data_IF_313373374243
#
_entry.id   IF_313373374243
#
_cell.length_a   1.000
_cell.length_b   1.000
_cell.length_c   1.000
_cell.angle_alpha   90.00
_cell.angle_beta   90.00
_cell.angle_gamma   90.00
#
_symmetry.space_group_name_H-M   'P 1'
#
loop_
_entity.id
_entity.type
_entity.pdbx_description
1 polymer ?
#
# COMPACT_ATOMS: atom_id res chain seq x y z
N UNK A 1 -4.60 10.69 9.52
CA UNK A 1 -5.09 9.61 10.10
C UNK A 1 -5.81 9.25 8.98
N UNK A 2 -5.59 7.83 8.49
CA UNK A 2 -6.78 6.91 7.77
C UNK A 2 -7.85 6.78 8.75
N UNK A 3 -9.36 7.18 8.15
CA UNK A 3 -10.30 6.91 9.41
C UNK A 3 -11.10 5.79 8.44
N UNK A 4 -11.80 5.23 9.36
CA UNK A 4 -12.29 3.79 8.41
C UNK A 4 -13.58 4.19 7.68
N UNK A 5 -14.46 5.31 7.76
CA UNK A 5 -15.32 5.90 6.87
C UNK A 5 -15.11 6.41 5.17
N UNK A 6 -13.75 6.25 4.48
CA UNK A 6 -13.54 6.24 3.47
C UNK A 6 -13.84 4.40 2.78
N UNK A 7 -14.11 3.58 3.50
CA UNK A 7 -14.64 2.28 2.81
C UNK A 7 -15.71 1.59 2.88
N UNK A 8 -16.86 2.52 3.34
CA UNK A 8 -18.45 2.20 3.60
C UNK A 8 -19.48 2.94 2.64
N UNK A 9 -18.83 3.71 1.51
CA UNK A 9 -19.46 4.01 0.51
C UNK A 9 -19.88 3.13 -0.32
N UNK A 10 -20.53 2.12 -0.18
CA UNK A 10 -20.70 1.33 -0.96
C UNK A 10 -22.32 1.60 -1.85
N UNK A 11 -22.60 1.97 -3.19
CA UNK A 11 -23.85 1.72 -3.66
C UNK A 11 -23.84 2.72 -5.03
N UNK A 12 -23.78 2.44 -6.36
CA UNK A 12 -24.27 3.26 -7.45
C UNK A 12 -22.97 4.17 -7.88
N UNK A 13 -22.76 4.19 -9.11
CA UNK A 13 -22.26 4.83 -9.72
C UNK A 13 -23.62 5.57 -10.64
N UNK A 14 -23.44 6.45 -10.36
CA UNK A 14 -24.80 6.71 -12.00
C UNK A 14 -23.90 7.73 -12.67
N UNK A 15 -23.65 7.51 -14.08
CA UNK A 15 -22.87 7.99 -15.54
C UNK A 15 -23.77 8.96 -16.00
N UNK A 16 -23.02 10.00 -15.91
CA UNK A 16 -23.62 11.43 -16.86
C UNK A 16 -22.82 11.20 -17.98
N UNK A 17 -23.67 11.10 -19.12
CA UNK A 17 -24.03 10.90 -20.68
C UNK A 17 -22.55 12.05 -21.27
N UNK A 18 -21.72 12.20 -22.44
CA UNK A 18 -20.69 12.24 -22.84
C UNK A 18 -21.10 13.56 -24.08
N UNK A 19 -21.27 14.97 -23.95
CA UNK A 19 -21.10 16.09 -24.60
C UNK A 19 -19.70 16.51 -25.40
N UNK A 20 -19.82 16.58 -26.54
CA UNK A 20 -18.80 15.83 -27.55
C UNK A 20 -18.14 17.19 -27.61
N UNK A 21 -16.77 18.27 -27.06
CA UNK A 21 -16.32 19.07 -27.45
C UNK A 21 -15.01 18.70 -28.24
N UNK A 22 -13.92 18.31 -29.13
CA UNK A 22 -12.67 18.84 -29.26
C UNK A 22 -11.87 20.02 -28.90
N UNK A 23 -11.02 19.85 -28.18
CA UNK A 23 -9.44 21.24 -28.00
C UNK A 23 -8.42 19.73 -27.95
N UNK A 24 -7.55 20.53 -28.65
CA UNK A 24 -6.06 20.37 -29.68
C UNK A 24 -5.27 19.15 -28.18
N UNK A 25 -4.59 18.05 -28.92
CA UNK A 25 -4.12 17.32 -27.97
C UNK A 25 -2.58 17.86 -28.42
N UNK A 26 -2.94 18.46 -26.53
CA UNK A 26 -1.52 18.47 -26.04
C UNK A 26 -0.93 17.48 -25.29
N UNK A 27 -0.16 17.55 -25.88
CA UNK A 27 0.70 15.72 -25.79
C UNK A 27 0.37 15.80 -23.63
N UNK A 28 -0.02 15.15 -23.09
CA UNK A 28 -0.75 14.85 -21.77
C UNK A 28 1.23 14.82 -21.25
N UNK A 29 1.11 15.30 -20.36
CA UNK A 29 2.80 15.30 -19.63
C UNK A 29 2.49 13.71 -18.70
N UNK A 30 3.10 12.76 -19.46
CA UNK A 30 2.72 11.17 -18.46
C UNK A 30 2.37 11.80 -16.69
N UNK A 31 1.33 11.90 -16.37
CA UNK A 31 0.81 12.19 -15.15
C UNK A 31 1.93 11.20 -13.95
N UNK A 32 2.58 12.06 -13.22
CA UNK A 32 3.76 11.94 -12.30
C UNK A 32 2.86 10.61 -11.52
N UNK A 33 3.08 9.85 -11.57
CA UNK A 33 2.42 8.41 -10.62
C UNK A 33 2.71 8.98 -9.19
N UNK A 34 1.76 9.29 -8.21
CA UNK A 34 1.83 10.05 -7.14
C UNK A 34 3.08 8.74 -6.22
N UNK A 35 3.21 7.69 -6.71
CA UNK A 35 3.97 6.77 -5.76
C UNK A 35 5.02 6.14 -7.33
N UNK A 36 6.24 5.75 -6.68
CA UNK A 36 7.55 5.14 -7.45
C UNK A 36 6.63 3.05 -7.46
N UNK A 37 7.54 2.84 -8.47
CA UNK A 37 7.08 1.24 -8.21
C UNK A 37 8.53 0.29 -8.02
N UNK A 38 8.13 -0.45 -7.39
CA UNK A 38 9.73 -1.53 -7.54
C UNK A 38 8.88 -2.85 -8.14
N UNK A 39 10.06 -3.40 -8.70
CA UNK A 39 9.69 -4.86 -9.44
C UNK A 39 8.80 -5.45 -8.58
N UNK A 40 7.82 -6.31 -9.29
CA UNK A 40 6.92 -7.15 -9.27
C UNK A 40 7.71 -8.25 -7.93
N UNK A 41 7.26 -8.84 -6.72
CA UNK A 41 7.45 -9.58 -6.24
C UNK A 41 8.92 -9.48 -5.61
N UNK A 42 9.41 -8.23 -5.85
CA UNK A 42 10.72 -7.88 -4.94
C UNK A 42 10.87 -7.54 -3.59
N UNK A 43 12.08 -8.05 -2.82
CA UNK A 43 11.99 -7.52 -1.49
C UNK A 43 11.58 -6.08 -0.92
N UNK A 44 11.72 -4.45 -2.19
CA UNK A 44 11.50 -3.89 -1.98
C UNK A 44 9.83 -3.66 -2.13
N UNK A 45 9.49 -4.00 -3.25
CA UNK A 45 7.74 -3.77 -2.77
C UNK A 45 7.52 -4.93 -1.53
N UNK A 46 7.63 -5.57 -0.96
CA UNK A 46 7.25 -5.80 0.23
C UNK A 46 7.44 -5.02 1.62
N UNK A 47 8.74 -4.39 1.55
CA UNK A 47 9.32 -3.83 2.38
C UNK A 47 8.31 -2.33 2.40
N UNK A 48 8.24 -2.19 1.31
CA UNK A 48 6.96 -0.54 1.10
C UNK A 48 5.74 -1.17 1.88
N UNK A 49 5.20 -2.29 1.87
CA UNK A 49 3.88 -2.59 2.36
C UNK A 49 4.03 -2.38 3.76
N UNK A 50 5.42 -3.36 4.11
CA UNK A 50 5.97 -3.07 5.76
C UNK A 50 6.16 -1.36 6.19
N UNK A 51 6.60 -0.77 5.66
CA UNK A 51 6.90 0.95 5.80
C UNK A 51 5.15 1.54 5.94
N UNK A 52 4.45 0.94 5.03
CA UNK A 52 2.85 1.35 4.68
C UNK A 52 2.32 0.94 6.05
N UNK A 53 2.16 -0.18 7.02
CA UNK A 53 2.06 -0.27 8.10
C UNK A 53 2.44 0.42 8.86
N UNK A 54 3.55 0.80 9.19
CA UNK A 54 4.23 1.26 10.18
C UNK A 54 4.19 2.96 9.96
N UNK A 55 3.12 3.13 8.79
CA UNK A 55 2.81 4.73 8.69
C UNK A 55 1.17 5.01 9.21
N UNK A 56 0.50 3.71 9.33
CA UNK A 56 -1.23 3.62 9.21
C UNK A 56 -1.67 4.46 10.14
N UNK A 57 -1.28 4.51 11.38
CA UNK A 57 -1.63 5.27 12.01
C UNK A 57 -0.65 5.92 12.91
N UNK A 58 -0.04 6.82 11.66
CA UNK A 58 0.52 8.26 11.85
C UNK A 58 1.94 8.34 12.57
N UNK A 59 2.07 6.67 13.68
CA UNK A 59 3.34 7.11 14.48
C UNK A 59 4.30 5.75 14.28
N UNK A 60 5.35 5.61 14.62
CA UNK A 60 6.17 4.87 14.39
C UNK A 60 7.08 4.81 16.15
N UNK A 61 6.51 3.81 16.73
CA UNK A 61 7.02 3.56 17.82
C UNK A 61 8.01 2.85 17.46
N UNK A 62 9.38 2.88 18.70
CA UNK A 62 10.52 2.11 18.11
C UNK A 62 10.79 0.44 18.25
N UNK A 63 10.03 0.04 19.07
CA UNK A 63 9.44 -1.39 19.43
C UNK A 63 9.04 -1.78 17.88
N UNK A 64 8.26 -1.04 17.00
CA UNK A 64 7.93 -2.00 15.54
C UNK A 64 8.96 -2.06 14.92
N UNK A 65 10.05 -0.94 14.83
CA UNK A 65 10.72 -1.02 13.98
C UNK A 65 12.07 -1.99 14.73
N UNK A 66 12.29 -2.16 15.57
CA UNK A 66 12.99 -3.18 16.38
C UNK A 66 12.66 -4.60 16.15
N UNK A 67 10.98 -4.62 15.84
CA UNK A 67 10.39 -5.94 15.42
C UNK A 67 10.70 -6.07 13.97
N UNK A 68 10.79 -5.52 13.51
CA UNK A 68 11.11 -5.27 11.73
C UNK A 68 12.54 -5.96 11.42
N UNK A 69 12.99 -4.96 12.41
CA UNK A 69 14.66 -5.35 12.20
C UNK A 69 15.42 -6.26 12.97
N UNK A 70 14.80 -6.65 14.31
CA UNK A 70 15.77 -7.19 15.10
C UNK A 70 15.62 -8.99 15.05
N UNK A 71 13.81 -9.30 14.65
CA UNK A 71 13.31 -10.66 14.63
C UNK A 71 13.72 -10.80 13.31
N UNK A 72 14.52 -10.85 12.17
CA UNK A 72 15.13 -11.14 10.91
C UNK A 72 13.89 -10.79 9.85
N UNK A 73 12.82 -9.59 9.94
CA UNK A 73 11.91 -9.71 9.05
C UNK A 73 12.61 -9.32 7.71
N UNK A 74 13.48 -8.15 7.95
CA UNK A 74 14.44 -7.58 6.84
C UNK A 74 15.15 -8.70 6.06
N UNK A 75 15.52 -9.41 6.91
CA UNK A 75 16.36 -10.67 6.67
C UNK A 75 15.22 -11.82 5.58
N UNK A 76 14.75 -11.85 6.31
CA UNK A 76 13.43 -12.65 5.32
C UNK A 76 13.12 -12.23 3.61
N UNK A 77 13.43 -10.99 3.88
CA UNK A 77 13.10 -10.08 2.43
C UNK A 77 13.95 -9.80 1.67
N UNK A 78 15.04 -10.63 2.14
CA UNK A 78 16.57 -10.31 1.71
C UNK A 78 16.81 -9.23 1.87
N UNK A 79 16.57 -8.28 2.56
CA UNK A 79 17.41 -7.21 2.77
C UNK A 79 17.76 -6.46 3.49
N UNK A 80 18.51 -5.75 3.53
CA UNK A 80 19.42 -4.97 4.68
C UNK A 80 18.64 -4.03 5.60
N UNK A 81 18.73 -3.33 6.47
CA UNK A 81 18.37 -2.41 7.44
C UNK A 81 18.49 -0.92 6.61
N UNK A 82 19.81 -0.99 6.00
CA UNK A 82 19.95 0.35 5.01
C UNK A 82 18.50 0.65 3.65
N UNK A 83 18.63 -0.97 3.10
CA UNK A 83 17.23 -0.98 1.87
C UNK A 83 16.32 -0.73 2.66
N UNK A 84 15.94 -0.69 3.59
CA UNK A 84 14.47 -0.47 4.19
C UNK A 84 14.22 0.80 4.29
N UNK A 85 14.77 1.61 5.02
CA UNK A 85 15.18 2.70 5.22
C UNK A 85 15.26 3.65 4.37
N UNK A 86 15.78 3.23 2.85
CA UNK A 86 15.11 3.97 1.79
C UNK A 86 14.36 3.64 1.44
N UNK A 87 13.82 2.24 1.41
CA UNK A 87 12.26 2.11 0.85
C UNK A 87 11.51 3.14 1.63
N UNK A 88 11.71 2.54 2.65
CA UNK A 88 10.80 3.95 4.05
C UNK A 88 10.77 5.60 3.86
N UNK A 89 12.01 6.12 3.49
CA UNK A 89 12.26 7.24 2.86
C UNK A 89 11.45 7.96 1.55
N UNK A 90 11.90 7.06 0.41
CA UNK A 90 11.19 7.05 -0.49
C UNK A 90 9.54 7.08 -0.64
N UNK A 91 9.01 6.18 0.54
CA UNK A 91 7.66 6.41 0.47
C UNK A 91 7.28 7.71 1.10
N UNK A 92 7.92 8.13 2.27
CA UNK A 92 7.38 9.34 2.86
C UNK A 92 7.68 10.23 1.96
N UNK A 93 8.71 10.43 1.04
CA UNK A 93 9.04 11.70 0.46
C UNK A 93 8.30 11.89 -0.79
N UNK A 94 7.36 10.06 -1.86
CA UNK A 94 6.18 10.21 -2.62
C UNK A 94 5.03 10.88 -2.03
N UNK A 95 4.26 10.18 -1.02
CA UNK A 95 3.49 10.62 0.04
C UNK A 95 3.06 12.26 0.44
N UNK A 96 4.71 12.80 0.63
CA UNK A 96 4.81 14.39 1.34
C UNK A 96 4.71 14.84 -0.20
N UNK A 97 4.55 14.75 -1.78
CA UNK A 97 3.94 14.97 -2.66
C UNK A 97 2.74 15.26 -2.85
N UNK A 98 1.95 14.60 -2.53
CA UNK A 98 0.55 14.64 -2.28
C UNK A 98 -0.36 15.24 -1.68
N UNK A 99 -1.56 16.00 -2.47
CA UNK A 99 -2.60 16.75 -1.59
C UNK A 99 -2.47 15.87 -0.03
N UNK A 100 -2.23 16.86 0.83
CA UNK A 100 -2.70 16.63 2.01
C UNK A 100 -4.08 16.61 2.60
N UNK A 101 -4.86 15.98 2.92
CA UNK A 101 -6.46 15.97 3.65
C UNK A 101 -6.45 15.89 4.94
N UNK A 102 -7.06 17.22 5.65
CA UNK A 102 -7.46 17.33 7.15
C UNK A 102 -5.98 17.41 8.11
N UNK A 103 -4.95 17.33 6.99
CA UNK A 103 -3.39 17.82 7.87
C UNK A 103 -3.57 15.95 7.94
N UNK A 104 -3.39 15.22 7.59
CA UNK A 104 -2.68 14.15 6.92
C UNK A 104 -2.62 13.29 5.40
N UNK A 105 -1.56 12.64 5.33
CA UNK A 105 -1.89 12.17 3.92
C UNK A 105 -2.67 10.49 4.25
N UNK A 106 -3.29 10.65 2.92
CA UNK A 106 -4.39 9.85 2.64
C UNK A 106 -4.19 9.01 1.41
N UNK A 107 -3.81 7.66 1.28
CA UNK A 107 -3.58 6.65 0.19
C UNK A 107 -5.21 6.58 -0.22
N UNK A 108 -4.99 6.75 -1.51
CA UNK A 108 -6.89 6.10 -2.06
C UNK A 108 -6.67 4.99 -2.08
N UNK A 109 -7.83 4.01 -2.19
CA UNK A 109 -7.58 2.65 -2.33
C UNK A 109 -7.52 2.03 -3.60
N UNK A 110 -7.14 2.89 -4.55
CA UNK A 110 -6.69 2.37 -5.41
C UNK A 110 -5.24 2.57 -5.90
N UNK A 111 -4.35 3.45 -5.15
CA UNK A 111 -3.18 3.24 -4.52
C UNK A 111 -2.67 2.24 -4.04
N UNK A 112 -3.66 1.89 -2.36
CA UNK A 112 -2.83 0.80 -1.64
C UNK A 112 -3.22 -0.50 -2.98
N UNK A 113 -4.07 -0.59 -3.36
CA UNK A 113 -4.39 -1.44 -4.20
C UNK A 113 -2.77 -1.74 -5.02
N UNK A 114 -2.34 -0.98 -6.02
CA UNK A 114 -1.26 -1.07 -7.05
C UNK A 114 -0.69 -1.38 -6.45
N UNK A 115 0.05 -0.87 -4.87
CA UNK A 115 1.20 -1.36 -4.49
C UNK A 115 1.01 -2.73 -3.89
N UNK A 116 -0.35 -3.38 -3.78
CA UNK A 116 -0.60 -4.81 -3.36
C UNK A 116 -0.37 -5.52 -4.55
N UNK A 117 -1.04 -4.86 -5.17
CA UNK A 117 -0.34 -5.79 -6.95
C UNK A 117 0.69 -6.19 -7.69
N UNK A 118 2.03 -5.34 -6.87
CA UNK A 118 2.89 -5.85 -6.92
C UNK A 118 3.87 -6.85 -6.28
N UNK A 119 2.88 -7.09 -5.39
CA UNK A 119 2.88 -8.71 -4.75
C UNK A 119 2.29 -10.01 -5.40
N UNK A 120 2.40 -10.94 -6.55
CA UNK A 120 1.68 -12.08 -6.99
C UNK A 120 1.96 -13.13 -6.68
N UNK A 121 3.47 -13.61 -5.79
CA UNK A 121 3.69 -15.08 -5.21
C UNK A 121 2.48 -15.13 -3.90
N UNK A 122 2.29 -16.41 -4.06
CA UNK A 122 1.35 -16.17 -2.54
C UNK A 122 1.73 -16.76 -1.43
N UNK A 123 3.30 -16.83 -2.00
CA UNK A 123 4.40 -17.26 -0.66
C UNK A 123 4.58 -16.17 0.02
N UNK A 124 5.18 -14.98 -0.78
CA UNK A 124 5.55 -13.56 -0.89
C UNK A 124 4.16 -12.97 0.12
N UNK A 125 3.07 -13.15 -0.49
CA UNK A 125 1.74 -12.36 0.27
C UNK A 125 1.54 -12.84 1.84
N UNK A 126 1.50 -14.56 1.71
CA UNK A 126 1.40 -14.78 3.19
C UNK A 126 2.83 -14.44 4.10
N UNK A 127 4.27 -14.29 3.90
CA UNK A 127 5.35 -13.95 4.69
C UNK A 127 4.90 -12.48 4.75
N UNK A 128 4.57 -11.78 3.92
CA UNK A 128 4.11 -10.67 4.14
C UNK A 128 3.08 -10.02 4.96
N UNK A 129 2.33 -10.78 4.88
CA UNK A 129 0.95 -10.50 6.07
C UNK A 129 1.38 -10.92 7.35
N UNK A 130 2.36 -12.18 7.54
CA UNK A 130 2.34 -12.75 8.69
C UNK A 130 3.36 -11.33 9.60
N UNK A 131 4.74 -10.91 8.33
CA UNK A 131 5.43 -9.49 9.31
C UNK A 131 4.40 -8.44 9.29
N UNK A 132 3.66 -7.85 8.76
CA UNK A 132 2.84 -6.81 8.87
C UNK A 132 2.09 -7.06 10.04
N UNK A 133 1.48 -8.18 10.81
CA UNK A 133 0.59 -8.19 11.80
C UNK A 133 1.12 -8.80 12.81
N UNK A 134 2.76 -9.02 12.84
CA UNK A 134 3.80 -9.21 13.61
C UNK A 134 4.29 -7.66 14.16
N UNK A 135 4.49 -6.79 13.44
CA UNK A 135 4.89 -5.30 13.37
C UNK A 135 3.28 -4.38 14.18
N UNK A 136 2.11 -4.67 13.22
CA UNK A 136 1.14 -4.25 13.94
C UNK A 136 1.10 -4.31 15.18
N UNK A 137 1.07 -5.75 15.85
CA UNK A 137 0.70 -5.70 17.25
C UNK A 137 1.39 -5.55 17.98
N UNK A 138 2.46 -5.44 17.86
CA UNK A 138 4.38 -5.34 18.81
C UNK A 138 3.91 -4.15 19.81
N UNK A 139 3.29 -3.63 19.34
CA UNK A 139 2.98 -2.27 20.89
C UNK A 139 1.46 -2.76 21.37
N UNK A 140 1.00 -4.17 21.61
CA UNK A 140 -0.59 -4.26 21.67
C UNK A 140 -1.71 -3.95 21.78
N UNK A 141 -1.53 -2.87 20.60
CA UNK A 141 -2.72 -2.20 19.75
C UNK A 141 -3.05 -2.35 18.64
N UNK A 142 -4.35 -2.71 18.03
CA UNK A 142 -4.41 -2.43 16.53
C UNK A 142 -5.30 -1.02 16.13
N UNK A 143 -4.82 0.06 15.73
CA UNK A 143 -5.80 1.26 15.53
C UNK A 143 -6.55 1.19 14.39
N UNK A 144 -7.41 1.83 14.13
CA UNK A 144 -8.04 1.74 12.80
C UNK A 144 -7.78 2.24 11.41
N UNK A 145 -6.96 2.80 11.60
CA UNK A 145 -5.92 2.93 10.05
C UNK A 145 -5.43 1.45 9.87
N UNK A 146 -4.58 0.73 10.81
CA UNK A 146 -4.04 -0.50 10.55
C UNK A 146 -4.51 -1.50 10.37
N UNK A 147 -5.96 -1.63 11.37
CA UNK A 147 -6.97 -2.75 10.74
C UNK A 147 -7.81 -2.54 9.64
N UNK A 148 -7.84 -1.35 8.99
CA UNK A 148 -8.46 -1.33 7.76
C UNK A 148 -7.43 -1.37 6.74
N UNK A 149 -6.24 -1.67 6.70
CA UNK A 149 -4.91 -1.74 5.65
C UNK A 149 -4.68 -3.08 5.72
N UNK A 150 -5.26 -3.82 7.47
CA UNK A 150 -4.87 -5.53 7.26
C UNK A 150 -5.72 -5.78 6.49
N UNK A 151 -7.13 -5.22 6.26
CA UNK A 151 -8.29 -6.05 6.22
C UNK A 151 -8.21 -5.91 4.72
N UNK A 152 -7.45 -4.39 3.67
CA UNK A 152 -7.63 -3.87 3.14
C UNK A 152 -6.65 -5.36 2.07
N UNK A 153 -5.56 -5.68 2.62
CA UNK A 153 -4.60 -6.44 2.25
C UNK A 153 -5.37 -7.79 2.31
N UNK A 154 -5.81 -8.40 3.54
CA UNK A 154 -6.31 -10.11 3.34
C UNK A 154 -7.41 -10.23 2.01
N UNK A 155 -8.59 -9.30 2.02
CA UNK A 155 -9.63 -9.34 0.71
C UNK A 155 -9.03 -8.91 -0.72
N UNK A 156 -7.73 -8.59 -0.81
CA UNK A 156 -7.22 -8.08 -2.23
C UNK A 156 -6.74 -9.58 -2.64
N UNK A 157 -5.73 -10.31 -1.23
CA UNK A 157 -4.94 -11.62 -1.73
C UNK A 157 -5.87 -12.26 -1.84
N UNK A 158 -7.42 -12.70 -0.82
CA UNK A 158 -8.35 -13.61 -1.30
C UNK A 158 -9.32 -12.95 -2.49
N UNK A 159 -9.45 -12.61 -2.99
CA UNK A 159 -9.75 -12.05 -4.26
C UNK A 159 -9.09 -12.86 -5.45
N UNK A 160 -7.67 -12.73 -5.03
CA UNK A 160 -6.78 -13.35 -6.03
C UNK A 160 -6.45 -14.89 -6.13
N UNK A 161 -6.78 -15.02 -4.84
CA UNK A 161 -6.87 -16.83 -4.21
C UNK A 161 -7.93 -17.46 -4.83
N UNK A 162 -9.26 -16.96 -5.31
CA UNK A 162 -10.49 -17.07 -5.44
C UNK A 162 -10.60 -16.96 -7.16
N UNK A 163 -10.29 -16.60 -7.94
CA UNK A 163 -9.88 -16.23 -9.42
C UNK A 163 -8.88 -16.16 -9.70
N UNK A 164 -7.54 -17.38 -9.80
CA UNK A 164 -6.48 -17.09 -10.19
C UNK A 164 -6.22 -17.17 -11.97
N UNK A 165 -7.70 -16.81 -12.22
CA UNK A 165 -7.42 -16.42 -14.17
C UNK A 165 -8.80 -15.13 -14.51
N UNK A 166 -8.47 -13.46 -14.75
CA UNK A 166 -8.58 -13.11 -15.89
C UNK A 166 -7.37 -12.45 -16.02
N UNK A 167 -7.18 -12.87 -17.05
CA UNK A 167 -5.99 -12.49 -17.76
C UNK A 167 -6.58 -11.03 -18.75
N UNK A 168 -5.76 -9.71 -18.44
CA UNK A 168 -7.10 -8.68 -19.10
C UNK A 168 -5.48 -8.72 -20.39
N UNK A 169 -5.91 -9.25 -21.48
CA UNK A 169 -5.63 -9.58 -22.86
C UNK A 169 -6.18 -8.24 -23.48
N UNK A 170 -5.75 -7.65 -24.18
CA UNK A 170 -5.94 -6.78 -25.67
C UNK A 170 -6.56 -5.40 -24.94
#
# INVERSE_FOLDING_TARGET
MLTAHDFDAFSTPEEPSPTRRTVGRRRARPRRRPLRHYGRDSGQAQARLLALSLLANGRMAPCEVDVLCDQGGLAQLGLSREDFFTVLYELCADVGRMPALGGGYVLSRTQVQDLLDEITDPTLRERTLEIMYAVMRSDGRLDEGELALLMATLNAWDETRRFPGHNRAS
#
